data_IF_168047510852
#
_entry.id   IF_168047510852
#
_cell.length_a   1.000
_cell.length_b   1.000
_cell.length_c   1.000
_cell.angle_alpha   90.00
_cell.angle_beta   90.00
_cell.angle_gamma   90.00
#
_symmetry.space_group_name_H-M   'P 1'
#
loop_
_entity.id
_entity.type
_entity.pdbx_description
1 polymer ?
#
# COMPACT_ATOMS: atom_id res chain seq x y z
N UNK A 1 -41.17 27.34 31.07
CA UNK A 1 -39.33 27.66 30.63
C UNK A 1 -38.88 27.83 29.33
N UNK A 2 -38.70 28.56 28.77
CA UNK A 2 -38.10 28.45 27.36
C UNK A 2 -36.74 28.07 27.64
N UNK A 3 -36.18 26.95 26.63
CA UNK A 3 -34.86 26.50 26.55
C UNK A 3 -34.35 27.71 25.77
N UNK A 4 -33.66 28.64 25.59
CA UNK A 4 -32.89 29.19 24.47
C UNK A 4 -31.49 28.43 24.36
N UNK A 5 -31.95 27.56 23.61
CA UNK A 5 -29.91 27.07 23.05
C UNK A 5 -29.57 28.09 22.21
N UNK A 6 -28.42 28.03 23.38
CA UNK A 6 -27.42 29.17 23.24
C UNK A 6 -26.57 28.93 22.29
N UNK A 7 -26.88 30.00 20.88
CA UNK A 7 -25.99 30.22 19.83
C UNK A 7 -24.53 29.81 19.54
N UNK A 8 -23.81 29.55 20.62
CA UNK A 8 -22.76 29.32 20.80
C UNK A 8 -22.52 27.76 21.02
N UNK A 9 -23.42 27.29 21.85
CA UNK A 9 -23.54 25.42 21.23
C UNK A 9 -23.85 25.15 20.28
N UNK A 10 -24.87 25.61 19.75
CA UNK A 10 -25.49 25.40 18.18
C UNK A 10 -24.25 25.26 17.52
N UNK A 11 -22.83 26.25 16.78
CA UNK A 11 -22.12 26.47 16.40
C UNK A 11 -20.69 25.67 16.89
N UNK A 12 -20.77 25.53 17.95
CA UNK A 12 -19.55 23.83 18.44
C UNK A 12 -20.44 22.62 18.46
N UNK A 13 -21.52 22.15 17.93
CA UNK A 13 -22.31 21.32 17.56
C UNK A 13 -22.20 20.98 16.15
N UNK A 14 -22.13 22.01 15.50
CA UNK A 14 -22.26 21.97 13.79
C UNK A 14 -20.50 21.55 13.56
N UNK A 15 -19.68 22.49 14.03
CA UNK A 15 -18.30 22.13 14.36
C UNK A 15 -18.00 21.08 14.53
N UNK A 16 -18.30 20.77 15.23
CA UNK A 16 -17.99 19.09 16.00
C UNK A 16 -18.41 18.13 14.65
N UNK A 17 -19.95 18.62 14.36
CA UNK A 17 -20.33 17.23 13.59
C UNK A 17 -19.48 17.35 11.60
N UNK A 18 -18.96 18.94 11.40
CA UNK A 18 -18.03 19.17 10.28
C UNK A 18 -16.54 18.27 10.28
N UNK A 19 -16.15 17.92 11.49
CA UNK A 19 -15.07 17.24 11.62
C UNK A 19 -14.79 15.95 11.63
N UNK A 20 -16.35 14.91 11.88
CA UNK A 20 -16.45 13.99 12.16
C UNK A 20 -16.71 13.62 10.13
N UNK A 21 -16.86 14.04 9.36
CA UNK A 21 -17.39 13.63 7.92
C UNK A 21 -15.96 14.15 7.34
N UNK A 22 -15.16 14.73 7.73
CA UNK A 22 -13.72 15.14 6.61
C UNK A 22 -12.50 13.92 6.66
N UNK A 23 -12.81 13.31 7.61
CA UNK A 23 -11.90 12.02 7.93
C UNK A 23 -12.33 10.68 6.82
N UNK A 24 -13.88 10.43 6.68
CA UNK A 24 -14.07 9.92 5.92
C UNK A 24 -13.77 9.10 4.46
N UNK A 25 -13.85 10.53 3.78
CA UNK A 25 -14.56 10.74 2.36
C UNK A 25 -12.72 9.82 1.71
N UNK A 26 -11.32 10.74 2.29
CA UNK A 26 -10.01 10.70 1.86
C UNK A 26 -9.68 9.07 1.80
N UNK A 27 -10.37 7.62 2.34
CA UNK A 27 -9.85 6.56 2.06
C UNK A 27 -11.07 6.24 1.99
N UNK A 28 -12.19 6.23 1.69
CA UNK A 28 -13.30 5.84 0.60
C UNK A 28 -12.73 4.50 -0.35
N UNK A 29 -12.02 4.45 -1.68
CA UNK A 29 -11.95 4.25 -2.33
C UNK A 29 -10.97 2.97 -2.05
N UNK A 30 -10.25 3.15 -1.05
CA UNK A 30 -9.77 1.69 -0.56
C UNK A 30 -10.56 0.64 -0.33
N UNK A 31 -11.34 0.63 0.23
CA UNK A 31 -12.44 0.22 0.36
C UNK A 31 -12.51 -1.16 -0.68
N UNK A 32 -12.18 -0.67 -1.98
CA UNK A 32 -11.92 -1.75 -3.26
C UNK A 32 -10.57 -2.42 -2.56
N UNK A 33 -9.61 -2.94 -1.36
CA UNK A 33 -8.75 -3.53 -1.46
C UNK A 33 -9.75 -4.67 -0.37
N UNK A 34 -10.03 -6.12 -0.64
CA UNK A 34 -10.30 -6.86 -0.43
C UNK A 34 -9.74 -7.27 1.13
N UNK A 35 -10.60 -8.14 2.12
CA UNK A 35 -10.12 -8.23 3.42
C UNK A 35 -8.94 -9.60 3.20
N UNK A 36 -8.87 -10.15 2.30
CA UNK A 36 -8.05 -11.30 2.02
C UNK A 36 -6.83 -11.17 1.34
N UNK A 37 -6.72 -9.71 1.30
CA UNK A 37 -5.37 -9.06 0.18
C UNK A 37 -4.16 -9.54 1.26
N UNK A 38 -3.12 -10.14 0.70
CA UNK A 38 -1.87 -10.97 1.44
C UNK A 38 -0.76 -9.81 1.54
N UNK A 39 -1.22 -8.30 0.39
CA UNK A 39 0.20 -7.94 0.61
C UNK A 39 -0.47 -6.51 0.54
N UNK A 40 -0.01 -5.60 1.09
CA UNK A 40 -0.42 -3.85 0.74
C UNK A 40 0.48 -2.83 0.45
N UNK A 41 0.80 -2.50 -0.13
CA UNK A 41 1.75 -1.42 0.05
C UNK A 41 1.45 0.59 -0.68
N UNK A 42 1.29 1.20 0.09
CA UNK A 42 0.30 2.82 0.18
C UNK A 42 2.16 4.03 -0.49
N UNK A 43 1.88 4.42 -1.28
CA UNK A 43 2.15 5.56 -1.84
C UNK A 43 1.84 6.47 -1.81
N UNK A 44 2.47 7.21 -0.52
CA UNK A 44 2.42 9.01 -0.40
C UNK A 44 2.56 9.96 -1.98
N UNK A 45 2.18 9.75 -2.72
CA UNK A 45 2.27 10.56 -3.96
C UNK A 45 2.54 11.93 -3.69
N UNK A 46 2.00 12.69 -3.38
CA UNK A 46 2.06 14.27 -2.59
C UNK A 46 3.53 14.12 -1.94
N UNK A 47 3.87 13.41 -0.80
CA UNK A 47 5.12 13.32 -0.11
C UNK A 47 6.35 13.03 -1.22
N UNK A 48 6.31 12.48 -2.16
CA UNK A 48 6.89 11.76 -2.45
C UNK A 48 7.46 12.60 -4.15
N UNK A 49 6.11 13.27 -4.72
CA UNK A 49 6.17 14.62 -5.55
C UNK A 49 7.51 15.50 -4.84
N UNK A 50 6.90 15.61 -3.85
CA UNK A 50 7.43 16.98 -2.67
C UNK A 50 9.14 16.80 -2.57
N UNK A 51 9.53 15.64 -2.48
CA UNK A 51 10.64 15.01 -1.94
C UNK A 51 11.56 14.56 -2.99
N UNK A 52 10.89 14.10 -4.02
CA UNK A 52 11.73 13.62 -4.94
C UNK A 52 12.42 14.43 -6.22
N UNK A 53 11.57 15.54 -6.63
CA UNK A 53 11.71 16.23 -7.34
C UNK A 53 11.62 15.58 -9.07
N UNK A 54 10.41 14.94 -8.40
CA UNK A 54 10.23 13.97 -9.65
C UNK A 54 10.07 14.77 -11.42
N UNK A 55 9.95 15.96 -11.14
CA UNK A 55 9.73 16.47 -12.48
C UNK A 55 11.26 16.70 -13.26
N UNK A 56 12.44 17.00 -12.45
CA UNK A 56 13.75 16.88 -12.68
C UNK A 56 14.20 15.92 -12.95
N UNK A 57 13.82 14.32 -12.16
CA UNK A 57 13.97 13.12 -12.36
C UNK A 57 13.64 12.88 -13.41
N UNK A 58 12.64 13.00 -14.03
CA UNK A 58 11.93 12.75 -14.90
C UNK A 58 12.40 13.28 -16.43
N UNK A 59 13.24 14.56 -16.20
CA UNK A 59 13.48 15.03 -17.12
C UNK A 59 14.97 14.48 -17.16
N UNK A 60 15.72 13.83 -16.53
CA UNK A 60 17.27 14.01 -16.41
C UNK A 60 17.58 12.85 -17.26
N UNK A 61 19.24 12.74 -18.14
CA UNK A 61 18.89 12.14 -19.00
C UNK A 61 19.27 10.82 -18.63
N UNK A 62 19.75 10.37 -17.73
CA UNK A 62 19.59 9.04 -16.67
C UNK A 62 18.82 8.53 -16.55
N UNK A 63 17.56 8.93 -16.84
CA UNK A 63 16.64 7.85 -16.56
C UNK A 63 15.54 7.93 -17.91
N UNK A 64 16.32 8.62 -18.95
CA UNK A 64 15.56 8.19 -20.69
C UNK A 64 15.68 6.78 -20.67
N UNK A 65 17.04 5.92 -20.39
CA UNK A 65 17.42 4.96 -20.65
C UNK A 65 16.14 3.43 -20.07
N UNK A 66 15.58 4.09 -18.63
CA UNK A 66 14.68 3.22 -18.36
C UNK A 66 13.46 3.56 -18.75
N UNK A 67 13.11 4.76 -18.95
CA UNK A 67 11.97 4.88 -19.75
C UNK A 67 12.01 4.36 -21.05
N UNK A 68 12.84 4.41 -21.80
CA UNK A 68 13.14 3.67 -23.57
C UNK A 68 12.92 2.25 -23.16
N UNK A 69 13.27 1.81 -21.71
CA UNK A 69 13.40 -0.06 -22.07
C UNK A 69 11.62 0.32 -21.55
N UNK A 70 10.88 0.64 -20.69
CA UNK A 70 9.41 0.67 -20.31
C UNK A 70 8.78 0.87 -21.85
N UNK A 71 8.97 2.03 -22.56
CA UNK A 71 8.56 2.18 -23.93
C UNK A 71 8.65 1.34 -24.44
N UNK A 72 9.97 0.80 -24.75
CA UNK A 72 9.73 -0.60 -25.83
C UNK A 72 8.93 -1.31 -25.95
N UNK A 73 7.71 -1.50 -26.20
CA UNK A 73 6.63 -1.81 -26.62
C UNK A 73 5.28 -1.70 -26.96
N UNK A 74 5.54 0.08 -26.60
CA UNK A 74 4.46 0.79 -27.03
C UNK A 74 4.07 1.53 -28.06
N UNK A 75 3.68 2.16 -28.58
CA UNK A 75 2.96 2.33 -30.26
C UNK A 75 3.66 4.22 -29.55
N UNK A 76 3.80 4.56 -30.72
CA UNK A 76 4.48 5.95 -30.84
C UNK A 76 3.45 7.09 -30.12
N UNK A 77 2.05 6.88 -30.36
CA UNK A 77 1.00 8.06 -29.35
C UNK A 77 0.69 7.24 -27.84
N UNK A 78 1.42 6.34 -27.89
CA UNK A 78 1.06 6.04 -26.13
C UNK A 78 2.57 6.41 -25.81
N UNK A 79 3.22 6.87 -26.32
CA UNK A 79 4.77 7.34 -25.91
C UNK A 79 4.63 8.69 -25.82
N UNK A 80 4.15 8.97 -26.55
CA UNK A 80 3.51 10.86 -26.96
C UNK A 80 2.78 11.00 -25.60
N UNK A 81 1.74 10.31 -25.39
CA UNK A 81 1.02 10.41 -23.88
C UNK A 81 1.50 10.08 -22.82
N UNK A 82 2.20 9.26 -22.82
CA UNK A 82 3.07 8.92 -21.46
C UNK A 82 3.43 10.20 -21.16
N UNK A 83 4.76 11.15 -21.98
CA UNK A 83 5.60 11.99 -21.88
C UNK A 83 4.29 13.39 -21.93
N UNK A 84 3.27 13.27 -22.35
CA UNK A 84 2.85 14.43 -21.45
C UNK A 84 1.94 14.53 -20.37
N UNK A 85 1.74 13.66 -19.92
CA UNK A 85 1.70 13.12 -18.52
C UNK A 85 2.61 13.19 -17.41
N UNK A 86 3.27 12.61 -17.96
CA UNK A 86 5.13 13.33 -17.57
C UNK A 86 5.23 14.67 -16.81
N UNK A 87 4.95 15.70 -17.92
CA UNK A 87 5.07 16.66 -17.94
C UNK A 87 3.89 17.31 -17.31
N UNK A 88 2.81 16.99 -17.26
CA UNK A 88 1.28 17.83 -16.40
C UNK A 88 0.66 16.00 -16.29
N UNK A 89 1.33 15.93 -15.32
CA UNK A 89 0.19 14.83 -14.31
C UNK A 89 -1.48 14.63 -14.56
N UNK A 90 -1.74 15.88 -14.17
CA UNK A 90 -3.29 16.63 -14.34
C UNK A 90 -4.10 16.15 -15.42
N UNK A 91 -3.44 15.93 -16.42
CA UNK A 91 -4.32 15.85 -17.72
C UNK A 91 -4.62 13.88 -17.93
N UNK A 92 -3.83 13.16 -17.06
CA UNK A 92 -4.17 11.79 -16.57
C UNK A 92 -5.60 11.42 -15.83
N UNK A 93 -5.65 12.67 -15.19
CA UNK A 93 -6.75 12.55 -14.79
C UNK A 93 -7.10 11.96 -13.21
N UNK A 94 -5.58 11.15 -12.81
CA UNK A 94 -5.61 10.67 -11.36
C UNK A 94 -4.97 11.67 -10.55
N UNK A 95 -5.43 11.26 -9.14
CA UNK A 95 -4.98 12.39 -8.12
C UNK A 95 -3.27 11.42 -7.48
N UNK A 96 -2.64 13.28 -7.86
CA UNK A 96 -1.43 12.73 -6.96
C UNK A 96 -1.07 13.21 -6.03
N UNK A 97 -2.34 13.85 -5.20
CA UNK A 97 -2.33 14.03 -3.86
C UNK A 97 -2.62 13.37 -3.02
N UNK A 98 -3.50 12.47 -3.46
CA UNK A 98 -3.76 10.98 -2.39
C UNK A 98 -2.88 9.63 -2.75
N UNK A 99 -3.41 8.93 -1.73
CA UNK A 99 -2.41 8.02 -2.05
C UNK A 99 -2.28 6.73 -3.35
N UNK A 100 -1.61 6.33 -3.61
CA UNK A 100 -1.84 5.48 -4.30
C UNK A 100 -1.75 4.08 -3.40
N UNK A 101 -2.05 2.93 -3.88
CA UNK A 101 -2.14 1.48 -3.48
C UNK A 101 -1.55 0.34 -4.17
N UNK A 102 -0.75 -0.40 -3.79
CA UNK A 102 -0.57 -1.38 -4.98
C UNK A 102 -0.75 -2.54 -3.58
N UNK A 103 -1.42 -3.11 -4.17
CA UNK A 103 -1.89 -4.82 -3.07
C UNK A 103 -1.68 -6.12 -4.20
N UNK A 104 -1.51 -7.36 -3.38
CA UNK A 104 -1.98 -8.82 -4.04
C UNK A 104 -3.08 -8.99 -3.14
N UNK A 105 -3.85 -9.69 -4.21
CA UNK A 105 -5.14 -10.17 -3.71
C UNK A 105 -5.38 -11.36 -4.47
N UNK A 106 -5.92 -12.69 -3.70
CA UNK A 106 -6.36 -14.10 -4.23
C UNK A 106 -5.72 -14.98 -3.71
N UNK A 107 -5.92 -16.13 -3.67
CA UNK A 107 -5.33 -17.32 -2.50
C UNK A 107 -4.62 -18.37 -3.25
N UNK A 108 -5.04 -18.76 -4.79
CA UNK A 108 -4.21 -19.35 -5.79
C UNK A 108 -3.31 -18.62 -6.33
N UNK A 109 -3.82 -18.13 -7.20
CA UNK A 109 -3.18 -17.37 -7.80
C UNK A 109 -3.06 -15.20 -7.71
N UNK A 110 -1.98 -14.59 -6.61
CA UNK A 110 -2.42 -13.55 -6.49
C UNK A 110 -2.03 -12.41 -7.82
N UNK A 111 -3.01 -11.56 -7.88
CA UNK A 111 -2.86 -10.92 -9.03
C UNK A 111 -2.86 -9.58 -8.08
N UNK A 112 -1.53 -8.56 -8.85
CA UNK A 112 -0.90 -7.43 -8.30
C UNK A 112 -1.89 -6.61 -8.99
N UNK A 113 -2.39 -5.40 -8.01
CA UNK A 113 -3.46 -4.39 -8.24
C UNK A 113 -2.98 -2.95 -7.76
N UNK A 114 -3.26 -2.70 -8.80
CA UNK A 114 -3.12 -0.86 -8.72
C UNK A 114 -4.04 -0.15 -8.33
N UNK A 115 -4.30 0.81 -7.39
CA UNK A 115 -5.78 1.35 -6.53
C UNK A 115 -4.86 2.66 -7.27
N UNK A 116 -5.37 3.74 -7.35
CA UNK A 116 -5.47 5.13 -7.53
C UNK A 116 -7.27 6.00 -7.53
N UNK A 117 -6.77 7.19 -6.35
CA UNK A 117 -8.29 7.99 -6.72
C UNK A 117 -8.20 8.90 -7.84
N UNK A 118 -9.15 8.23 -8.63
CA UNK A 118 -9.48 9.11 -9.93
C UNK A 118 -9.84 11.03 -9.25
N UNK A 119 -9.16 12.00 -9.95
CA UNK A 119 -9.63 13.25 -9.67
C UNK A 119 -10.67 13.52 -10.97
N UNK A 120 -10.88 13.60 -12.25
CA UNK A 120 -11.14 14.07 -13.17
C UNK A 120 -11.77 12.41 -13.77
N UNK A 121 -12.52 11.80 -13.99
CA UNK A 121 -13.12 10.96 -14.96
C UNK A 121 -13.19 11.08 -16.36
N UNK A 122 -13.22 11.88 -16.90
CA UNK A 122 -13.65 11.96 -18.55
C UNK A 122 -12.34 12.48 -18.65
N UNK A 123 -11.37 13.02 -18.25
CA UNK A 123 -9.71 13.12 -18.29
C UNK A 123 -9.40 11.65 -18.54
N UNK A 124 -9.22 10.52 -17.35
CA UNK A 124 -8.89 9.34 -17.20
C UNK A 124 -9.37 8.54 -18.52
N UNK A 125 -10.69 8.87 -19.14
CA UNK A 125 -10.99 8.16 -20.46
C UNK A 125 -10.72 8.59 -21.72
N UNK A 126 -10.27 9.97 -21.47
CA UNK A 126 -9.49 10.45 -23.08
C UNK A 126 -8.29 9.61 -22.48
N UNK A 127 -7.39 9.12 -21.72
CA UNK A 127 -6.64 8.47 -21.55
C UNK A 127 -6.91 7.36 -22.11
N UNK A 128 -7.65 6.62 -21.75
CA UNK A 128 -8.18 5.51 -22.61
C UNK A 128 -8.63 5.10 -23.77
N UNK A 129 -9.32 6.20 -24.11
CA UNK A 129 -9.27 6.02 -25.62
C UNK A 129 -7.66 6.19 -26.35
N UNK A 130 -7.15 7.42 -25.90
CA UNK A 130 -6.04 7.43 -26.59
C UNK A 130 -5.33 5.85 -27.05
N UNK A 131 -5.25 5.20 -25.63
CA UNK A 131 -4.83 3.99 -25.68
C UNK A 131 -5.54 3.13 -26.91
N UNK A 132 -6.61 3.13 -26.98
CA UNK A 132 -7.47 2.41 -27.35
C UNK A 132 -7.12 2.58 -29.22
N UNK A 133 -6.95 4.02 -29.59
CA UNK A 133 -6.76 4.22 -30.95
C UNK A 133 -5.17 3.87 -31.30
N UNK A 134 -4.24 3.75 -30.07
CA UNK A 134 -3.04 2.91 -30.58
C UNK A 134 -3.35 1.11 -30.69
N UNK A 135 -4.49 0.79 -30.11
CA UNK A 135 -4.50 -0.85 -30.25
C UNK A 135 -3.69 -1.13 -29.15
N UNK A 136 -3.45 -0.18 -28.08
CA UNK A 136 -2.83 -0.59 -26.55
C UNK A 136 -4.21 -1.39 -25.96
N UNK A 137 -5.34 -0.46 -25.83
CA UNK A 137 -6.31 -1.21 -24.69
C UNK A 137 -7.35 -1.51 -25.90
N UNK A 138 -8.40 -2.18 -25.13
CA UNK A 138 -9.52 -2.67 -25.49
C UNK A 138 -10.80 -1.28 -26.00
N UNK A 139 -11.88 -1.07 -27.00
CA UNK A 139 -12.76 -0.15 -26.47
C UNK A 139 -13.34 -0.61 -24.83
N UNK A 140 -13.42 0.76 -24.56
CA UNK A 140 -13.88 0.61 -22.82
C UNK A 140 -15.55 0.15 -23.15
N UNK A 141 -15.94 -0.51 -22.33
CA UNK A 141 -17.21 -1.67 -21.90
C UNK A 141 -17.38 -0.94 -20.23
N UNK A 142 -19.04 -0.97 -20.00
CA UNK A 142 -19.66 -0.74 -18.65
C UNK A 142 -20.80 -1.60 -18.67
N UNK A 143 -20.35 -2.19 -17.60
CA UNK A 143 -21.20 -2.94 -16.58
C UNK A 143 -21.80 -2.20 -15.18
N UNK A 144 -22.91 -2.13 -15.25
CA UNK A 144 -23.56 -1.30 -13.86
C UNK A 144 -22.83 0.22 -13.84
N UNK A 145 -22.26 0.29 -12.94
CA UNK A 145 -21.51 1.44 -12.39
C UNK A 145 -19.92 1.66 -12.48
N UNK A 146 -19.55 0.36 -13.52
CA UNK A 146 -17.80 0.04 -13.60
C UNK A 146 -17.51 -0.17 -14.92
N UNK A 147 -16.41 0.87 -15.24
CA UNK A 147 -16.23 1.05 -16.58
C UNK A 147 -14.80 -0.11 -17.02
N UNK A 148 -14.40 -0.78 -17.32
CA UNK A 148 -13.13 -1.42 -18.25
C UNK A 148 -13.14 -1.68 -19.13
N UNK A 149 -11.66 -1.83 -19.74
CA UNK A 149 -10.57 -1.80 -20.47
C UNK A 149 -9.72 -3.02 -20.48
N UNK A 150 -9.67 -3.66 -21.52
CA UNK A 150 -8.22 -4.85 -21.31
C UNK A 150 -7.01 -3.57 -21.79
N UNK A 151 -5.71 -4.07 -20.99
CA UNK A 151 -4.60 -3.70 -21.65
C UNK A 151 -3.72 -4.38 -21.72
N UNK A 152 -3.57 -4.33 -23.49
CA UNK A 152 -2.36 -5.66 -23.92
C UNK A 152 -3.27 -6.67 -23.40
N UNK A 153 -2.19 -7.69 -23.24
CA UNK A 153 -2.49 -9.49 -23.40
C UNK A 153 -2.62 -9.61 -21.92
N UNK A 154 -2.08 -9.02 -20.94
CA UNK A 154 -1.71 -8.76 -19.46
C UNK A 154 -2.29 -8.33 -18.20
N UNK A 155 -3.31 -7.10 -18.59
CA UNK A 155 -4.18 -6.05 -17.66
C UNK A 155 -5.17 -5.81 -17.65
N UNK A 156 -6.41 -5.59 -16.97
CA UNK A 156 -7.45 -5.04 -17.34
C UNK A 156 -7.03 -3.76 -16.19
N UNK A 157 -7.85 -2.50 -16.94
CA UNK A 157 -8.34 -1.58 -16.06
C UNK A 157 -9.95 -1.88 -15.72
N UNK A 158 -9.88 -1.80 -14.67
CA UNK A 158 -11.98 -1.01 -13.58
C UNK A 158 -11.73 0.29 -13.23
N UNK A 159 -12.92 0.62 -13.51
CA UNK A 159 -12.99 2.17 -13.28
C UNK A 159 -14.14 2.51 -12.92
N UNK A 160 -14.14 3.77 -12.16
CA UNK A 160 -15.71 4.39 -11.73
C UNK A 160 -15.32 6.46 -11.79
N UNK A 161 -16.25 6.76 -11.24
CA UNK A 161 -16.18 8.08 -11.04
C UNK A 161 -14.89 8.89 -9.92
N UNK A 162 -14.76 7.86 -9.31
CA UNK A 162 -13.75 8.41 -7.93
C UNK A 162 -12.25 7.34 -7.67
N UNK A 163 -12.69 6.04 -8.66
CA UNK A 163 -11.32 5.26 -8.29
C UNK A 163 -10.97 5.15 -9.67
N UNK A 164 -9.55 4.37 -9.78
CA UNK A 164 -9.20 3.21 -10.87
C UNK A 164 -8.58 2.21 -10.37
N UNK A 165 -8.72 0.93 -10.80
CA UNK A 165 -7.64 -0.36 -10.45
C UNK A 165 -7.92 -1.05 -11.90
N UNK A 166 -5.92 -1.18 -11.95
CA UNK A 166 -5.60 -2.02 -12.55
C UNK A 166 -5.10 -3.49 -12.04
N UNK A 167 -5.56 -4.13 -12.67
CA UNK A 167 -4.88 -5.78 -12.06
C UNK A 167 -4.24 -6.39 -13.40
N UNK A 168 -2.92 -6.72 -13.07
CA UNK A 168 -1.82 -6.86 -13.54
C UNK A 168 -1.32 -9.13 -13.57
N UNK A 169 -1.61 -9.81 -14.26
CA UNK A 169 -1.43 -10.91 -14.16
C UNK A 169 -0.45 -11.65 -15.24
N UNK A 170 0.08 -12.96 -14.79
CA UNK A 170 0.32 -13.61 -15.86
C UNK A 170 -0.85 -14.17 -17.07
N UNK A 171 -1.53 -14.77 -16.65
CA UNK A 171 -2.97 -15.33 -16.87
C UNK A 171 -4.11 -14.02 -16.86
N UNK A 172 -3.96 -13.32 -18.06
CA UNK A 172 -4.91 -12.50 -18.05
C UNK A 172 -6.44 -12.63 -18.37
N UNK A 173 -6.70 -13.54 -19.22
CA UNK A 173 -8.00 -14.58 -19.20
C UNK A 173 -9.20 -14.93 -18.37
N UNK A 174 -8.35 -16.06 -17.37
CA UNK A 174 -8.92 -16.34 -15.92
C UNK A 174 -9.45 -15.12 -14.79
N UNK A 175 -8.41 -14.00 -14.57
CA UNK A 175 -8.71 -13.20 -13.66
C UNK A 175 -9.20 -11.73 -14.15
N UNK A 176 -9.03 -11.87 -15.30
CA UNK A 176 -10.03 -10.42 -16.45
C UNK A 176 -11.14 -10.66 -16.38
N UNK A 177 -11.74 -12.08 -16.23
CA UNK A 177 -13.14 -12.47 -17.25
C UNK A 177 -13.62 -12.69 -15.46
N UNK A 178 -13.13 -12.58 -14.29
CA UNK A 178 -13.67 -13.09 -12.99
C UNK A 178 -14.67 -11.48 -12.19
N UNK A 179 -15.63 -12.03 -12.36
CA UNK A 179 -17.15 -11.13 -11.43
C UNK A 179 -16.59 -10.55 -10.08
N UNK A 180 -15.49 -11.11 -9.84
CA UNK A 180 -14.84 -11.02 -8.34
C UNK A 180 -13.76 -9.70 -8.14
N UNK A 181 -13.51 -8.87 -9.25
CA UNK A 181 -12.61 -7.96 -9.12
C UNK A 181 -13.54 -6.33 -9.48
N UNK A 182 -14.34 -7.04 -10.11
CA UNK A 182 -16.09 -6.06 -9.78
C UNK A 182 -16.23 -5.92 -9.09
N UNK A 183 -16.78 -7.01 -8.34
CA UNK A 183 -17.15 -7.28 -6.90
C UNK A 183 -16.76 -6.23 -5.67
N UNK A 184 -15.18 -6.34 -6.06
CA UNK A 184 -13.99 -5.38 -4.87
C UNK A 184 -15.12 -3.99 -4.99
N UNK A 185 -15.69 -3.24 -6.34
CA UNK A 185 -15.95 -1.73 -6.40
C UNK A 185 -16.96 -1.86 -5.41
N UNK A 186 -17.84 -2.76 -5.24
CA UNK A 186 -19.70 -2.67 -4.90
C UNK A 186 -19.25 -3.11 -3.60
N UNK A 187 -18.06 -3.84 -2.98
CA UNK A 187 -18.24 -4.17 -1.64
C UNK A 187 -18.26 -3.50 -0.48
N UNK A 188 -18.65 -3.66 0.43
CA UNK A 188 -19.35 -3.37 1.92
C UNK A 188 -17.72 -2.88 2.56
N UNK A 189 -17.52 -1.98 3.22
CA UNK A 189 -16.21 -2.20 4.18
C UNK A 189 -16.31 -2.93 4.93
N UNK A 190 -17.27 -3.78 5.59
CA UNK A 190 -16.92 -5.15 6.22
C UNK A 190 -16.15 -6.26 5.63
N UNK A 191 -16.60 -6.44 4.50
CA UNK A 191 -15.77 -7.24 3.13
C UNK A 191 -14.44 -6.42 2.78
N UNK A 192 -14.13 -5.57 3.12
CA UNK A 192 -12.70 -4.78 3.09
C UNK A 192 -11.45 -5.12 3.91
N UNK A 193 -10.29 -4.90 3.42
CA UNK A 193 -9.20 -4.87 4.76
C UNK A 193 -9.97 -3.48 5.46
N UNK A 194 -10.27 -2.69 5.20
CA UNK A 194 -10.08 -1.76 6.55
C UNK A 194 -11.44 -1.94 7.31
N UNK A 195 -12.05 -3.27 7.47
CA UNK A 195 -12.89 -4.16 8.80
C UNK A 195 -11.64 -4.31 9.32
N UNK A 196 -10.60 -4.65 9.04
CA UNK A 196 -9.25 -4.96 10.10
C UNK A 196 -9.00 -3.92 11.17
N UNK A 197 -9.04 -3.85 12.20
CA UNK A 197 -8.38 -2.67 13.14
C UNK A 197 -6.82 -2.33 12.59
N UNK A 198 -6.08 -3.00 12.76
CA UNK A 198 -5.00 -3.50 12.53
C UNK A 198 -4.70 -2.28 11.56
N UNK A 199 -5.04 -2.36 10.54
CA UNK A 199 -4.58 -2.49 9.28
C UNK A 199 -5.29 -0.76 9.13
N UNK A 200 -6.45 -0.03 9.95
CA UNK A 200 -7.13 0.70 9.77
C UNK A 200 -6.16 2.01 10.78
N UNK A 201 -5.25 1.14 12.15
CA UNK A 201 -4.48 1.87 12.61
C UNK A 201 -3.10 2.29 11.52
N UNK A 202 -2.67 1.17 10.99
CA UNK A 202 -1.86 1.48 9.64
C UNK A 202 -1.92 2.45 9.20
N UNK A 203 -2.83 2.95 8.43
CA UNK A 203 -3.18 3.64 7.64
C UNK A 203 -3.19 4.76 8.44
N UNK A 204 -2.81 5.47 9.57
CA UNK A 204 -2.81 6.59 10.36
C UNK A 204 -2.04 7.00 10.02
N UNK A 205 -0.60 6.31 10.42
CA UNK A 205 0.73 6.59 10.28
C UNK A 205 0.99 7.12 9.18
N UNK A 206 1.68 7.78 8.09
CA UNK A 206 1.31 7.97 6.96
C UNK A 206 2.81 8.92 6.40
N UNK A 207 3.83 7.85 5.72
CA UNK A 207 4.96 7.77 5.55
C UNK A 207 5.59 7.90 3.99
N UNK A 208 6.04 8.36 3.42
CA UNK A 208 6.39 8.52 1.74
C UNK A 208 5.83 6.87 1.30
N UNK A 209 6.34 5.60 1.89
CA UNK A 209 5.90 4.07 1.47
C UNK A 209 5.96 3.56 2.88
N UNK A 210 4.46 2.79 2.63
CA UNK A 210 4.36 1.79 3.92
C UNK A 210 3.79 0.42 3.45
N UNK A 211 4.17 -0.38 3.94
CA UNK A 211 3.91 -1.88 3.73
C UNK A 211 3.20 -2.94 4.89
N UNK A 212 2.26 -3.36 4.51
CA UNK A 212 1.15 -4.13 4.86
C UNK A 212 1.59 -5.43 4.41
N UNK A 213 1.93 -6.80 5.22
CA UNK A 213 2.05 -7.87 4.47
C UNK A 213 1.27 -8.95 6.12
N UNK A 214 0.14 -9.76 5.11
CA UNK A 214 -0.26 -10.77 6.10
C UNK A 214 0.85 -12.24 6.36
N UNK A 215 1.53 -12.79 6.99
CA UNK A 215 2.68 -13.43 7.11
C UNK A 215 1.65 -15.20 7.00
N UNK A 216 0.24 -15.07 7.62
CA UNK A 216 -0.52 -16.17 6.88
C UNK A 216 -0.12 -16.64 5.23
N UNK A 217 0.13 -15.43 4.73
CA UNK A 217 0.06 -15.42 3.22
C UNK A 217 1.47 -15.95 2.30
N UNK A 218 2.39 -16.03 3.39
CA UNK A 218 3.37 -16.23 2.92
C UNK A 218 3.47 -17.91 2.10
N UNK A 219 4.24 -18.27 1.34
CA UNK A 219 4.59 -19.47 0.69
C UNK A 219 4.67 -20.58 1.49
N UNK A 220 4.39 -21.73 1.07
CA UNK A 220 3.70 -22.97 2.38
C UNK A 220 5.82 -23.35 2.78
N UNK A 221 6.77 -22.87 2.10
CA UNK A 221 8.12 -23.22 2.57
C UNK A 221 8.56 -21.90 3.83
N UNK A 222 8.12 -21.12 3.40
CA UNK A 222 8.76 -20.18 4.55
C UNK A 222 7.63 -19.91 5.31
N UNK A 223 6.34 -20.18 4.96
CA UNK A 223 5.77 -20.70 6.27
C UNK A 223 6.23 -21.25 7.29
N UNK A 224 6.37 -22.65 6.86
CA UNK A 224 7.22 -23.85 7.63
C UNK A 224 8.13 -23.65 8.23
N UNK A 225 9.26 -22.41 7.88
CA UNK A 225 10.23 -22.26 8.36
C UNK A 225 10.47 -21.21 9.88
N UNK A 226 9.37 -20.50 9.41
CA UNK A 226 9.14 -19.13 10.32
C UNK A 226 7.97 -19.50 11.38
N UNK A 227 7.12 -20.75 11.41
CA UNK A 227 6.58 -21.43 12.30
C UNK A 227 7.52 -21.90 13.45
N UNK A 228 8.32 -22.79 12.77
CA UNK A 228 8.92 -24.02 13.63
C UNK A 228 10.00 -23.10 14.39
N UNK A 229 10.43 -21.38 13.88
CA UNK A 229 11.09 -20.35 15.05
C UNK A 229 10.36 -19.68 15.65
N UNK A 230 8.82 -19.78 15.79
CA UNK A 230 7.75 -19.01 16.47
C UNK A 230 7.53 -19.65 17.94
N UNK A 231 7.88 -19.03 18.79
CA UNK A 231 7.51 -19.47 20.73
C UNK A 231 6.14 -20.29 20.66
N UNK A 232 5.27 -21.68 20.95
CA UNK A 232 4.18 -22.12 20.86
C UNK A 232 3.23 -20.74 21.26
N UNK A 233 2.20 -20.71 20.90
CA UNK A 233 0.89 -20.16 21.07
C UNK A 233 1.24 -18.76 19.75
N UNK A 234 1.86 -18.64 19.22
CA UNK A 234 1.84 -17.81 18.28
C UNK A 234 1.47 -17.92 17.14
N UNK A 235 0.41 -17.63 16.59
CA UNK A 235 -0.03 -18.20 15.56
C UNK A 235 -0.05 -17.20 14.28
N UNK A 236 0.75 -17.64 13.38
CA UNK A 236 1.46 -17.08 12.50
C UNK A 236 0.60 -16.46 11.37
N UNK A 237 -0.35 -17.06 11.12
CA UNK A 237 -2.03 -16.47 10.39
C UNK A 237 -2.28 -15.31 11.17
N UNK A 238 -2.31 -15.50 12.08
CA UNK A 238 -2.83 -13.85 12.91
C UNK A 238 -1.51 -12.74 12.27
N UNK A 239 -0.68 -12.70 12.51
CA UNK A 239 0.58 -12.11 12.34
C UNK A 239 0.49 -10.83 11.15
N UNK A 240 0.52 -10.36 11.23
CA UNK A 240 1.28 -8.90 10.10
C UNK A 240 2.45 -8.29 10.20
N UNK A 241 3.45 -8.17 9.03
CA UNK A 241 4.23 -7.51 9.21
C UNK A 241 4.43 -6.24 8.68
N UNK A 242 4.45 -5.08 9.35
CA UNK A 242 4.09 -3.71 8.84
C UNK A 242 5.53 -2.74 8.59
N UNK A 243 5.83 -2.11 8.32
CA UNK A 243 6.58 -0.84 7.79
C UNK A 243 6.35 0.55 7.16
N UNK A 244 6.90 1.40 7.45
CA UNK A 244 7.17 2.43 6.88
C UNK A 244 8.29 3.20 6.77
N UNK A 245 8.40 3.47 5.57
CA UNK A 245 10.08 4.07 5.06
C UNK A 245 9.36 5.87 4.79
N UNK A 246 10.69 6.28 5.44
CA UNK A 246 10.38 8.20 4.99
C UNK A 246 12.01 8.95 4.56
N UNK A 247 11.75 9.36 3.77
CA UNK A 247 12.63 10.04 2.29
C UNK A 247 12.77 11.44 3.40
N UNK A 248 14.19 11.36 4.10
CA UNK A 248 14.49 12.57 4.56
C UNK A 248 15.83 13.18 3.98
N UNK A 249 15.97 14.64 4.16
CA UNK A 249 17.29 14.83 3.88
C UNK A 249 18.27 14.32 4.49
N UNK A 250 19.08 13.50 3.06
CA UNK A 250 20.82 12.80 4.07
C UNK A 250 20.48 11.79 4.36
N UNK A 251 19.27 11.11 4.95
CA UNK A 251 18.87 9.74 5.05
C UNK A 251 17.25 9.32 4.63
N UNK A 252 17.54 7.79 4.81
CA UNK A 252 16.42 7.29 4.50
C UNK A 252 16.19 6.26 6.03
N UNK A 253 14.70 6.61 6.45
CA UNK A 253 14.34 5.81 7.45
C UNK A 253 13.53 5.44 7.67
N UNK A 254 13.50 4.07 7.98
CA UNK A 254 12.65 2.75 7.88
C UNK A 254 12.00 1.98 9.17
N UNK A 255 11.14 1.94 9.11
CA UNK A 255 10.68 1.35 10.66
C UNK A 255 9.67 0.23 10.13
N UNK A 256 9.84 -0.55 10.92
CA UNK A 256 9.73 -2.04 10.49
C UNK A 256 8.88 -2.74 11.96
N UNK A 257 7.98 -3.69 11.98
CA UNK A 257 7.45 -4.07 13.13
C UNK A 257 6.43 -5.96 13.17
N UNK A 258 6.25 -6.17 13.64
CA UNK A 258 5.09 -6.99 13.38
C UNK A 258 4.08 -6.67 14.22
N UNK A 259 2.52 -6.88 13.78
CA UNK A 259 1.19 -7.27 14.85
C UNK A 259 0.59 -8.17 14.76
N UNK A 260 -0.90 -8.33 15.64
CA UNK A 260 -1.61 -9.27 15.40
C UNK A 260 -2.63 -8.85 15.99
N UNK A 261 -3.92 -9.77 15.20
CA UNK A 261 -5.25 -9.30 15.93
C UNK A 261 -5.72 -10.45 16.75
N UNK A 262 -4.58 -11.46 17.07
CA UNK A 262 -4.76 -12.04 18.16
C UNK A 262 -4.24 -11.64 19.36
N UNK A 263 -4.91 -11.14 20.57
CA UNK A 263 -4.53 -10.75 21.66
C UNK A 263 -3.32 -11.81 22.44
N UNK A 264 -3.14 -13.02 22.85
CA UNK A 264 -2.19 -13.81 23.31
C UNK A 264 -1.21 -13.80 22.12
N UNK A 265 -1.17 -14.02 21.03
CA UNK A 265 -0.07 -13.88 20.02
C UNK A 265 0.65 -12.73 19.90
N UNK A 266 0.18 -11.21 20.77
CA UNK A 266 0.68 -9.83 20.53
C UNK A 266 0.92 -9.80 21.87
N UNK A 267 0.53 -10.72 22.88
CA UNK A 267 0.91 -10.13 24.33
C UNK A 267 2.57 -10.94 23.94
N UNK A 268 2.50 -12.00 23.71
CA UNK A 268 4.02 -12.92 23.28
C UNK A 268 4.92 -12.61 22.85
N UNK A 269 4.69 -11.48 21.75
CA UNK A 269 5.74 -10.77 20.83
C UNK A 269 5.57 -9.67 21.25
N UNK A 270 5.27 -8.68 22.34
CA UNK A 270 5.89 -7.63 23.30
C UNK A 270 6.50 -7.89 23.93
N UNK A 271 6.70 -9.26 24.59
CA UNK A 271 7.29 -10.06 25.14
C UNK A 271 8.76 -10.46 24.94
N UNK A 272 8.83 -10.82 23.92
CA UNK A 272 10.53 -10.75 22.67
C UNK A 272 10.37 -9.33 21.87
N UNK A 273 9.78 -8.19 22.05
CA UNK A 273 10.32 -7.02 21.80
C UNK A 273 11.22 -6.69 23.04
N UNK A 274 10.80 -6.82 24.38
CA UNK A 274 11.11 -6.54 25.27
C UNK A 274 12.54 -6.79 25.77
N UNK A 275 13.02 -7.93 24.79
CA UNK A 275 14.34 -8.32 25.09
C UNK A 275 15.23 -7.21 24.22
N UNK A 276 14.89 -6.52 23.35
CA UNK A 276 15.87 -5.50 23.05
C UNK A 276 16.02 -4.03 23.94
N UNK A 277 17.32 -3.57 23.94
CA UNK A 277 16.98 -2.79 24.51
C UNK A 277 17.24 -1.13 24.14
N UNK A 278 17.32 -0.16 24.43
CA UNK A 278 17.83 1.07 23.58
C UNK A 278 19.64 0.79 23.53
N UNK A 279 20.00 1.42 21.90
CA UNK A 279 21.23 1.39 21.80
C UNK A 279 21.87 2.31 22.66
N UNK A 280 22.93 2.47 22.97
CA UNK A 280 23.72 3.62 23.71
C UNK A 280 24.20 4.49 23.04
N UNK A 281 24.79 3.98 21.80
CA UNK A 281 25.60 4.78 20.54
C UNK A 281 27.24 4.46 21.11
N UNK A 282 27.45 3.89 21.80
CA UNK A 282 28.95 3.61 22.51
C UNK A 282 30.12 3.39 21.56
N UNK A 283 29.38 2.40 20.83
CA UNK A 283 30.14 1.71 19.78
C UNK A 283 30.22 2.61 18.39
N UNK A 284 29.68 3.66 18.10
CA UNK A 284 29.34 4.47 16.68
C UNK A 284 30.28 4.68 16.15
N UNK A 285 31.39 5.44 17.07
CA UNK A 285 32.60 6.10 16.93
C UNK A 285 33.53 5.13 16.94
N UNK A 286 33.80 3.82 16.80
CA UNK A 286 34.29 2.90 16.47
C UNK A 286 34.15 2.25 15.39
N UNK A 287 33.24 2.32 14.73
CA UNK A 287 32.63 2.40 12.97
C UNK A 287 33.58 3.15 12.01
N UNK A 288 34.46 2.27 11.19
CA UNK A 288 35.18 2.98 10.43
C UNK A 288 34.51 3.24 9.25
N UNK A 289 34.55 5.10 8.96
CA UNK A 289 34.27 5.89 8.35
C UNK A 289 33.78 5.35 6.80
N UNK A 290 34.24 4.08 6.09
CA UNK A 290 34.39 3.71 4.69
C UNK A 290 33.71 2.03 4.62
N UNK A 291 33.18 1.71 5.87
CA UNK A 291 31.90 0.85 6.46
C UNK A 291 30.91 0.92 5.62
N UNK A 292 30.70 0.23 5.25
CA UNK A 292 29.32 0.12 3.48
C UNK A 292 28.20 -0.45 5.00
N UNK A 293 28.06 -0.85 6.05
CA UNK A 293 27.11 -0.77 6.81
C UNK A 293 27.34 -1.11 8.35
N UNK A 294 26.86 -1.63 9.13
CA UNK A 294 26.76 -1.77 10.50
C UNK A 294 26.09 -1.69 11.10
N UNK A 295 25.71 -3.17 12.01
CA UNK A 295 24.72 -3.57 12.47
C UNK A 295 25.44 -3.86 13.49
N UNK A 296 23.97 -3.00 14.65
CA UNK A 296 24.46 -3.14 16.53
C UNK A 296 22.83 -3.42 16.88
N UNK A 297 23.00 -4.56 17.99
CA UNK A 297 21.96 -4.99 18.77
C UNK A 297 22.37 -4.89 20.31
N UNK A 298 21.32 -4.35 21.25
CA UNK A 298 21.37 -4.25 22.24
C UNK A 298 20.13 -5.35 23.33
N UNK A 299 20.91 -6.96 23.31
CA UNK A 299 19.64 -7.50 24.00
C UNK A 299 20.19 -7.38 25.71
N UNK A 300 18.63 -7.87 26.13
CA UNK A 300 18.80 -8.78 27.72
C UNK A 300 19.48 -9.72 27.41
N UNK A 301 20.65 -10.39 27.62
CA UNK A 301 21.07 -11.96 27.94
C UNK A 301 20.17 -12.52 28.78
N UNK A 302 19.33 -12.86 29.82
CA UNK A 302 18.60 -13.39 30.81
C UNK A 302 17.33 -13.56 29.87
N UNK A 303 16.35 -12.68 29.40
CA UNK A 303 15.40 -12.71 29.07
C UNK A 303 15.68 -13.55 27.19
N UNK A 304 17.13 -13.18 26.61
CA UNK A 304 17.74 -13.92 24.78
C UNK A 304 17.73 -15.57 25.49
N UNK A 305 18.24 -15.86 26.49
CA UNK A 305 18.07 -17.19 26.92
C UNK A 305 16.75 -17.52 27.52
N UNK A 306 15.95 -17.01 28.33
CA UNK A 306 14.76 -17.65 28.54
C UNK A 306 13.82 -17.77 27.43
N UNK A 307 14.26 -17.01 26.11
CA UNK A 307 13.44 -17.11 24.82
C UNK A 307 14.12 -18.42 23.99
N UNK A 308 15.21 -18.39 24.24
CA UNK A 308 16.02 -19.70 23.21
C UNK A 308 15.94 -20.36 23.82
N UNK A 309 15.53 -21.27 25.10
CA UNK A 309 14.93 -21.99 25.94
C UNK A 309 13.57 -22.32 26.01
N UNK A 310 12.89 -21.71 25.03
CA UNK A 310 11.67 -22.03 24.98
C UNK A 310 11.19 -21.96 23.83
N UNK A 311 11.97 -22.33 22.61
CA UNK A 311 12.22 -22.33 21.37
C UNK A 311 12.09 -24.16 21.21
N UNK A 312 11.03 -24.74 20.15
CA UNK A 312 11.31 -25.93 20.16
C UNK A 312 12.45 -26.48 19.56
N UNK A 313 12.40 -27.82 19.42
CA UNK A 313 14.17 -28.61 18.71
C UNK A 313 15.53 -27.93 19.38
N UNK A 314 15.67 -26.65 21.24
CA UNK A 314 16.74 -25.85 20.88
C UNK A 314 17.08 -26.64 22.58
N UNK A 315 16.22 -27.28 23.02
CA UNK A 315 16.53 -28.02 24.61
C UNK A 315 16.53 -29.72 24.55
#
# INVERSE_FOLDING_TARGET
>A
MKNRISFTGLCALLCTFLFLFSCSEKSEYMQTIPSDAAFVMTFDMKSLSEKGDVADWIKSEKNASLFNAFSSGMGEGTVKLWKKIQEDPEISGLSFTDNWVCFAAGETNPVLCILAKISDVDKWREVMKAMEAEGVATPISKEDNVESSLIGQRAKCLFDKNRVLLLIGQDATGILESKTAAGWFTQKKENSLLSNGEFSAFLKERKDVNYWYRMGALPVFFRSVYSAYLPDGILLGSLYSIGYCDFQKGKIEVTSGLRSDDKDSMKKLEEIFKMGGKQSGKFLKQIPANALYAVGMNLDGQKLYKFLSALPGLT
#
